data_IF_149501489118
#
_entry.id   IF_149501489118
#
_cell.length_a   1.000
_cell.length_b   1.000
_cell.length_c   1.000
_cell.angle_alpha   90.00
_cell.angle_beta   90.00
_cell.angle_gamma   90.00
#
_symmetry.space_group_name_H-M   'P 1'
#
loop_
_entity.id
_entity.type
_entity.pdbx_description
1 polymer ?
#
# COMPACT_ATOMS: atom_id res chain seq x y z
N UNK A 1 -3.75 7.93 11.92
CA UNK A 1 -3.11 6.77 12.33
C UNK A 1 -4.31 5.53 11.48
N UNK A 2 -3.14 4.74 10.76
CA UNK A 2 -4.04 3.23 10.32
C UNK A 2 -4.39 2.52 11.49
N UNK A 3 -3.73 2.38 13.07
CA UNK A 3 -4.45 1.33 13.97
C UNK A 3 -3.68 -0.19 13.10
N UNK A 4 -2.55 -0.13 13.01
CA UNK A 4 -1.84 -0.94 12.81
C UNK A 4 -2.51 -2.25 11.69
N UNK A 5 -3.66 -1.80 10.98
CA UNK A 5 -4.52 -2.87 10.40
C UNK A 5 -3.97 -2.13 8.62
N UNK A 6 -3.91 -3.52 7.76
CA UNK A 6 -3.77 -3.52 6.27
C UNK A 6 -5.45 -2.42 5.43
N UNK A 7 -5.07 -1.30 5.02
CA UNK A 7 -5.84 -0.43 4.52
C UNK A 7 -6.42 -1.03 3.68
N UNK A 8 -6.35 -2.21 3.35
CA UNK A 8 -6.67 -2.97 2.01
C UNK A 8 -8.05 -3.67 2.49
N UNK A 9 -7.50 -4.80 3.24
CA UNK A 9 -8.32 -6.03 3.93
C UNK A 9 -8.30 -5.76 5.33
N UNK A 10 -7.56 -4.61 5.72
CA UNK A 10 -8.23 -4.52 7.39
C UNK A 10 -7.90 -5.53 8.14
N UNK A 11 -7.13 -6.56 8.02
CA UNK A 11 -6.49 -7.52 8.66
C UNK A 11 -4.93 -7.06 9.67
N UNK A 12 -4.55 -7.14 10.79
CA UNK A 12 -3.71 -6.74 11.72
C UNK A 12 -2.91 -6.79 11.28
N UNK A 13 -1.84 -5.94 10.71
CA UNK A 13 -0.23 -5.75 10.29
C UNK A 13 0.76 -6.46 11.00
N UNK A 14 1.54 -7.44 10.64
CA UNK A 14 2.45 -8.37 11.01
C UNK A 14 3.82 -7.27 10.92
N UNK A 15 4.97 -7.78 11.83
CA UNK A 15 6.56 -6.79 11.27
C UNK A 15 7.07 -6.96 9.62
N UNK A 16 6.39 -7.33 9.02
CA UNK A 16 6.55 -7.14 7.74
C UNK A 16 5.87 -6.91 6.65
N UNK A 17 4.70 -5.94 7.13
CA UNK A 17 4.27 -5.20 6.26
C UNK A 17 4.50 -4.32 5.49
N UNK A 18 4.46 -3.77 4.25
CA UNK A 18 4.71 -3.08 3.27
C UNK A 18 4.33 -1.78 3.06
N UNK A 19 5.03 -0.59 3.13
CA UNK A 19 4.81 0.72 2.94
C UNK A 19 4.72 0.98 1.01
N UNK A 20 3.39 1.44 0.49
CA UNK A 20 2.95 1.71 -0.49
C UNK A 20 2.42 2.93 -1.18
N UNK A 21 2.39 3.52 -2.35
CA UNK A 21 1.84 4.55 -2.74
C UNK A 21 0.18 5.02 -2.87
N UNK A 22 -0.53 5.72 -1.82
CA UNK A 22 -2.20 5.52 -2.71
C UNK A 22 -2.77 6.17 -4.38
N UNK A 23 -1.61 7.21 -4.24
CA UNK A 23 -1.32 7.20 -5.67
C UNK A 23 -0.20 7.05 -6.56
N UNK A 24 -0.02 6.16 -7.62
CA UNK A 24 1.72 5.48 -7.90
C UNK A 24 2.26 7.02 -8.64
N UNK A 25 3.56 6.60 -8.26
CA UNK A 25 4.46 7.89 -8.87
C UNK A 25 4.23 8.49 -10.40
N UNK A 26 3.93 7.28 -11.23
CA UNK A 26 3.51 7.27 -12.16
C UNK A 26 2.64 8.22 -13.08
N UNK A 27 1.57 8.40 -12.05
CA UNK A 27 0.31 9.27 -12.28
C UNK A 27 0.57 10.36 -11.06
N UNK A 28 1.25 10.89 -10.68
CA UNK A 28 1.70 11.86 -10.23
C UNK A 28 1.67 11.99 -8.72
N UNK A 29 1.75 10.94 -8.35
CA UNK A 29 1.72 10.20 -6.68
C UNK A 29 3.00 11.32 -6.09
N UNK A 30 3.07 11.18 -4.95
CA UNK A 30 3.85 11.90 -4.33
C UNK A 30 4.95 10.74 -3.15
N UNK A 31 5.91 11.43 -2.79
CA UNK A 31 6.68 10.94 -1.19
C UNK A 31 6.08 10.91 0.13
N UNK A 32 5.11 12.34 0.12
CA UNK A 32 4.76 13.11 1.12
C UNK A 32 3.59 11.50 2.52
N UNK A 33 3.78 12.25 3.15
CA UNK A 33 2.73 10.57 4.19
C UNK A 33 1.94 10.96 4.10
N UNK A 34 0.44 11.70 3.19
CA UNK A 34 -0.20 11.92 2.79
C UNK A 34 -0.97 10.74 1.70
N UNK A 35 0.53 10.49 1.21
CA UNK A 35 0.19 9.57 -0.15
C UNK A 35 0.44 7.94 0.01
N UNK A 36 1.33 8.17 1.12
CA UNK A 36 1.51 6.47 1.96
C UNK A 36 0.65 5.68 2.62
N UNK A 37 0.76 4.63 2.31
CA UNK A 37 -0.22 3.56 3.19
C UNK A 37 0.54 2.60 3.35
N UNK A 38 0.39 1.81 4.09
CA UNK A 38 0.61 0.70 4.99
C UNK A 38 -0.40 -0.52 4.45
N UNK A 39 0.37 -1.77 3.74
CA UNK A 39 -0.69 -3.14 3.19
C UNK A 39 -0.19 -3.99 4.05
N UNK A 40 -0.53 -5.06 3.95
CA UNK A 40 -0.37 -6.89 4.09
C UNK A 40 0.78 -6.78 2.88
N UNK A 41 1.94 -7.75 2.93
CA UNK A 41 2.24 -8.50 1.87
C UNK A 41 1.02 -9.31 0.88
N UNK A 42 -0.07 -9.44 0.80
CA UNK A 42 -0.63 -10.37 -0.01
C UNK A 42 -1.36 -8.73 -1.09
N UNK A 43 -2.56 -7.82 -0.19
CA UNK A 43 -2.09 -6.89 -0.74
C UNK A 43 -1.57 -6.34 -1.59
N UNK A 44 -0.28 -5.56 -1.23
CA UNK A 44 0.61 -5.08 -1.72
C UNK A 44 0.48 -6.08 -3.07
N UNK A 45 0.99 -7.15 -2.74
CA UNK A 45 1.77 -7.96 -3.91
C UNK A 45 0.60 -8.13 -4.83
N UNK A 46 -0.56 -8.09 -4.59
CA UNK A 46 -2.16 -7.89 -5.86
C UNK A 46 -2.22 -6.84 -6.69
N UNK A 47 -1.76 -5.63 -5.28
CA UNK A 47 -1.71 -4.07 -6.37
C UNK A 47 -0.40 -4.19 -7.27
N UNK A 48 1.03 -4.73 -6.86
CA UNK A 48 2.08 -4.83 -7.75
C UNK A 48 1.57 -5.64 -9.22
N UNK A 49 0.77 -6.74 -9.08
CA UNK A 49 0.30 -7.34 -9.89
C UNK A 49 -0.44 -6.76 -11.07
N UNK A 50 -1.09 -6.29 -10.48
CA UNK A 50 -2.49 -4.90 -11.71
C UNK A 50 -1.31 -4.09 -12.57
N UNK A 51 -0.86 -3.41 -11.17
CA UNK A 51 0.14 -2.78 -11.63
C UNK A 51 1.19 -2.88 -13.01
N UNK A 52 1.23 -4.16 -13.32
CA UNK A 52 2.10 -4.71 -14.17
C UNK A 52 1.33 -5.13 -15.44
N UNK A 53 -0.05 -5.18 -15.72
CA UNK A 53 -0.72 -5.40 -16.37
C UNK A 53 -1.49 -4.03 -17.15
N UNK A 54 -1.40 -3.19 -16.55
CA UNK A 54 -1.81 -1.88 -16.76
C UNK A 54 -0.66 -1.53 -18.16
#
# INVERSE_FOLDING_TARGET
>A
EQGWKCNNCTCQLNHTFEVDHKVDLRYGGTNHVSNLVALCRNCHGEKTLQNKLE
#
